data_IF_126213039893
#
_entry.id   IF_126213039893
#
_cell.length_a   1.000
_cell.length_b   1.000
_cell.length_c   1.000
_cell.angle_alpha   90.00
_cell.angle_beta   90.00
_cell.angle_gamma   90.00
#
_symmetry.space_group_name_H-M   'P 1'
#
loop_
_entity.id
_entity.type
_entity.pdbx_description
1 polymer ?
#
# COMPACT_ATOMS: atom_id res chain seq x y z
N UNK A 1 -24.33 -34.28 22.46
CA UNK A 1 -24.57 -32.62 22.42
C UNK A 1 -23.58 -31.96 22.45
N UNK A 2 -22.34 -32.39 22.68
CA UNK A 2 -20.59 -31.79 23.03
C UNK A 2 -20.29 -31.40 21.52
N UNK A 3 -20.31 -32.10 20.38
CA UNK A 3 -19.44 -31.59 19.21
C UNK A 3 -19.95 -30.47 18.18
N UNK A 4 -21.70 -30.50 18.21
CA UNK A 4 -22.01 -29.73 17.68
C UNK A 4 -22.05 -28.00 18.47
N UNK A 5 -21.74 -27.75 19.79
CA UNK A 5 -21.57 -26.36 20.09
C UNK A 5 -20.05 -26.20 20.09
N UNK A 6 -18.94 -27.03 19.52
CA UNK A 6 -17.14 -26.95 19.42
C UNK A 6 -17.61 -26.21 17.74
N UNK A 7 -18.66 -26.82 16.97
CA UNK A 7 -18.63 -26.76 15.60
C UNK A 7 -19.29 -25.26 15.32
N UNK A 8 -20.04 -24.50 16.67
CA UNK A 8 -20.50 -23.53 16.09
C UNK A 8 -19.45 -21.96 16.79
N UNK A 9 -19.02 -22.62 17.87
CA UNK A 9 -17.56 -21.71 18.21
C UNK A 9 -16.60 -21.29 17.19
N UNK A 10 -16.32 -22.26 16.42
CA UNK A 10 -15.35 -22.67 15.39
C UNK A 10 -16.21 -21.55 14.41
N UNK A 11 -16.83 -21.84 14.16
CA UNK A 11 -17.41 -20.98 13.08
C UNK A 11 -17.53 -19.31 13.15
N UNK A 12 -17.76 -19.27 14.43
CA UNK A 12 -18.19 -17.73 14.88
C UNK A 12 -16.69 -17.21 15.13
N UNK A 13 -15.61 -17.47 15.63
CA UNK A 13 -14.08 -17.59 15.55
C UNK A 13 -13.60 -17.38 14.14
N UNK A 14 -14.04 -18.07 13.35
CA UNK A 14 -13.38 -17.89 11.80
C UNK A 14 -14.27 -16.49 11.07
N UNK A 15 -15.54 -16.20 11.09
CA UNK A 15 -15.95 -15.41 10.99
C UNK A 15 -15.73 -14.37 11.76
N UNK A 16 -15.21 -13.56 12.83
CA UNK A 16 -14.82 -12.94 13.46
C UNK A 16 -13.50 -12.05 13.03
N UNK A 17 -12.99 -13.43 12.42
CA UNK A 17 -11.34 -13.10 11.56
C UNK A 17 -11.48 -12.29 10.31
N UNK A 18 -12.53 -12.66 9.63
CA UNK A 18 -13.31 -12.49 7.96
C UNK A 18 -13.80 -10.85 8.41
N UNK A 19 -14.23 -10.43 9.27
CA UNK A 19 -14.69 -9.04 9.52
C UNK A 19 -13.45 -8.37 10.08
N UNK A 20 -12.88 -8.76 11.10
CA UNK A 20 -11.81 -7.85 11.14
C UNK A 20 -10.41 -7.61 10.12
N UNK A 21 -10.38 -8.31 9.06
CA UNK A 21 -9.69 -8.34 8.01
C UNK A 21 -10.44 -7.12 6.74
N UNK A 22 -11.85 -6.91 7.28
CA UNK A 22 -12.45 -5.67 6.63
C UNK A 22 -12.71 -4.05 7.34
N UNK A 23 -11.52 -4.08 7.59
CA UNK A 23 -10.89 -2.55 8.48
C UNK A 23 -10.41 -1.42 7.55
N UNK A 24 -11.01 -1.01 6.90
CA UNK A 24 -10.97 0.18 5.66
C UNK A 24 -10.39 1.61 6.85
N UNK A 25 -8.91 1.53 6.41
CA UNK A 25 -8.55 2.44 6.94
C UNK A 25 -8.81 3.69 6.57
N UNK A 26 -9.90 4.45 7.95
CA UNK A 26 -10.10 6.09 7.06
C UNK A 26 -9.24 6.65 7.16
N UNK A 27 -8.63 7.39 6.10
CA UNK A 27 -8.16 8.73 5.99
C UNK A 27 -8.03 9.53 6.96
N UNK A 28 -7.29 10.02 8.05
CA UNK A 28 -7.81 11.52 8.94
C UNK A 28 -7.14 12.05 7.90
N UNK A 29 -8.37 13.16 7.69
CA UNK A 29 -8.54 14.35 6.96
C UNK A 29 -7.57 15.14 8.31
N UNK A 30 -6.36 15.25 8.68
CA UNK A 30 -5.71 16.06 9.16
C UNK A 30 -4.53 16.00 8.85
N UNK A 31 -3.54 17.33 8.76
CA UNK A 31 -2.33 17.60 7.78
C UNK A 31 -1.90 16.38 6.94
N UNK A 32 -1.79 17.18 5.88
CA UNK A 32 -1.34 16.05 4.27
C UNK A 32 0.03 15.90 4.11
N UNK A 33 0.65 15.74 5.39
CA UNK A 33 2.36 15.78 5.38
C UNK A 33 2.35 14.01 5.36
N UNK A 34 2.74 13.68 4.50
CA UNK A 34 3.32 11.93 3.92
C UNK A 34 4.57 11.89 5.00
N UNK A 35 4.82 11.42 5.78
CA UNK A 35 6.10 10.49 6.41
C UNK A 35 6.32 9.57 6.01
N UNK A 36 7.63 9.33 4.99
CA UNK A 36 7.73 8.12 4.18
C UNK A 36 9.41 8.13 5.21
N UNK A 37 9.72 6.92 5.60
CA UNK A 37 10.70 5.85 5.46
C UNK A 37 11.40 5.77 4.89
N UNK A 38 12.95 6.27 4.62
CA UNK A 38 14.14 5.50 3.74
C UNK A 38 14.68 4.86 4.44
N UNK A 39 14.88 3.42 3.93
CA UNK A 39 15.94 2.43 4.29
C UNK A 39 17.66 3.26 3.66
N UNK A 40 17.20 4.12 2.96
CA UNK A 40 18.92 4.96 2.12
C UNK A 40 18.54 5.68 1.79
N UNK A 41 19.57 6.33 1.93
CA UNK A 41 19.64 8.03 1.22
C UNK A 41 19.73 7.42 -0.47
N UNK A 42 19.05 8.39 -1.21
CA UNK A 42 19.24 8.31 -2.45
C UNK A 42 20.55 9.10 -3.30
N UNK A 43 21.01 8.45 -3.91
CA UNK A 43 22.28 8.44 -4.68
C UNK A 43 22.14 10.02 -5.59
N UNK A 44 21.31 10.41 -5.72
CA UNK A 44 21.17 11.80 -6.48
C UNK A 44 19.91 11.90 -6.79
N UNK A 45 19.96 13.25 -6.94
CA UNK A 45 17.97 13.83 -7.30
C UNK A 45 17.85 13.85 -8.84
N UNK A 46 19.39 13.90 -9.06
CA UNK A 46 19.32 13.71 -10.81
C UNK A 46 19.16 12.48 -11.48
N UNK A 47 17.80 12.52 -12.49
CA UNK A 47 17.31 11.67 -12.93
C UNK A 47 18.51 10.88 -13.89
N UNK A 48 19.26 11.15 -14.86
CA UNK A 48 19.91 11.14 -15.23
C UNK A 48 21.20 10.34 -14.33
N UNK A 49 21.89 10.59 -13.07
CA UNK A 49 22.76 9.77 -12.26
C UNK A 49 22.23 9.42 -11.16
N UNK A 50 20.87 8.84 -10.82
CA UNK A 50 20.74 8.34 -10.17
C UNK A 50 20.28 6.66 -10.71
N UNK A 51 20.73 5.92 -9.81
CA UNK A 51 20.74 4.52 -10.04
C UNK A 51 19.25 4.05 -9.06
N UNK A 52 19.22 5.07 -8.39
CA UNK A 52 18.26 4.60 -7.65
C UNK A 52 16.96 4.49 -7.95
N UNK A 53 16.07 2.88 -7.98
CA UNK A 53 14.86 2.44 -8.46
C UNK A 53 13.40 3.40 -7.77
N UNK A 54 13.78 3.72 -6.81
CA UNK A 54 12.96 4.54 -5.44
C UNK A 54 12.16 5.52 -5.48
N UNK A 55 11.12 5.78 -5.01
CA UNK A 55 9.89 6.70 -5.22
C UNK A 55 10.32 8.02 -4.87
N UNK A 56 11.84 8.32 -4.59
CA UNK A 56 12.10 9.49 -4.45
C UNK A 56 12.05 10.98 -5.77
N UNK A 57 12.31 10.12 -6.93
CA UNK A 57 11.96 11.10 -7.80
C UNK A 57 10.84 10.73 -8.92
N UNK A 58 10.25 9.82 -8.58
CA UNK A 58 8.89 10.31 -8.82
C UNK A 58 7.49 11.08 -8.40
N UNK A 59 8.00 12.21 -6.99
CA UNK A 59 7.35 13.08 -6.54
C UNK A 59 8.09 14.33 -7.25
N UNK A 60 8.95 14.20 -7.83
CA UNK A 60 9.84 15.15 -8.67
C UNK A 60 9.33 15.72 -9.80
N UNK A 61 9.44 14.59 -10.53
CA UNK A 61 9.22 14.44 -11.90
C UNK A 61 8.46 13.43 -12.57
N UNK A 62 7.54 13.97 -13.48
CA UNK A 62 6.47 13.33 -14.41
C UNK A 62 7.06 12.88 -15.76
N UNK A 63 7.04 11.85 -15.98
CA UNK A 63 7.25 11.42 -17.43
C UNK A 63 6.40 11.52 -18.66
N UNK A 64 6.40 11.23 -20.15
CA UNK A 64 5.34 11.68 -20.93
C UNK A 64 4.24 10.06 -20.60
N UNK A 65 4.77 9.59 -20.81
CA UNK A 65 3.82 7.99 -20.82
C UNK A 65 4.40 7.56 -18.73
N UNK A 66 3.18 6.76 -18.46
CA UNK A 66 3.47 6.11 -17.03
C UNK A 66 2.43 4.62 -17.37
N UNK A 67 2.96 3.67 -16.26
CA UNK A 67 2.48 2.60 -16.35
C UNK A 67 1.39 2.82 -15.06
N UNK A 68 -0.12 2.31 -15.79
CA UNK A 68 -1.27 1.72 -15.01
C UNK A 68 -1.40 0.77 -13.69
N UNK A 69 -1.80 0.64 -13.17
CA UNK A 69 -2.40 -0.64 -12.29
C UNK A 69 -2.11 -2.03 -12.85
N UNK A 70 -2.36 -2.52 -14.11
CA UNK A 70 -2.56 -3.43 -14.65
C UNK A 70 -0.94 -3.30 -15.97
N UNK A 71 -0.14 -2.70 -15.90
CA UNK A 71 1.02 -2.50 -16.79
C UNK A 71 1.05 -2.13 -18.12
N UNK A 72 -0.14 -1.29 -18.51
CA UNK A 72 -0.54 -0.98 -19.71
C UNK A 72 0.42 0.47 -19.79
N UNK A 73 0.86 0.80 -20.70
CA UNK A 73 1.63 2.08 -21.09
C UNK A 73 0.44 3.15 -21.23
N UNK A 74 0.48 3.89 -20.35
CA UNK A 74 -0.97 5.33 -20.23
C UNK A 74 0.06 6.86 -20.77
N UNK A 75 -0.76 7.67 -21.16
CA UNK A 75 0.13 8.80 -20.77
C UNK A 75 -0.46 9.61 -19.22
N UNK A 76 0.41 10.15 -19.25
CA UNK A 76 0.34 10.89 -18.01
C UNK A 76 -0.59 12.02 -17.38
#
# INVERSE_FOLDING_TARGET
MKRTGTLFLLALLVLSLVLAGCGGKKAKKGNRDVVVAAISEPDSVDVHRTSSMGDSNSALYEPLMKFDEDGNIVGN
#
